data_IF_355190679233
#
_entry.id   IF_355190679233
#
_cell.length_a   1.000
_cell.length_b   1.000
_cell.length_c   1.000
_cell.angle_alpha   90.00
_cell.angle_beta   90.00
_cell.angle_gamma   90.00
#
_symmetry.space_group_name_H-M   'P 1'
#
loop_
_entity.id
_entity.type
_entity.pdbx_description
1 polymer ?
#
# COMPACT_ATOMS: atom_id res chain seq x y z
N UNK A 1 27.16 -27.79 55.83
CA UNK A 1 28.86 -28.39 56.65
C UNK A 1 29.54 -28.40 55.71
N UNK A 2 30.58 -28.10 56.21
CA UNK A 2 31.65 -27.86 55.66
C UNK A 2 32.70 -27.02 54.71
N UNK A 3 33.29 -25.81 55.50
CA UNK A 3 34.32 -25.15 55.62
C UNK A 3 35.77 -25.62 55.29
N UNK A 4 36.84 -25.33 53.69
CA UNK A 4 38.13 -24.97 54.59
C UNK A 4 38.43 -23.93 53.36
N UNK A 5 38.92 -22.75 53.71
CA UNK A 5 40.03 -22.49 53.74
C UNK A 5 41.45 -22.32 52.29
N UNK A 6 41.38 -20.89 52.74
CA UNK A 6 42.77 -20.45 51.55
C UNK A 6 43.81 -21.25 52.17
N UNK A 7 45.29 -21.50 51.46
CA UNK A 7 46.44 -20.40 51.92
C UNK A 7 46.89 -19.02 50.84
N UNK A 8 47.28 -18.38 51.20
CA UNK A 8 48.42 -17.34 50.57
C UNK A 8 49.74 -18.26 50.46
N UNK A 9 50.63 -17.59 49.25
CA UNK A 9 51.69 -17.19 49.27
C UNK A 9 51.99 -16.45 47.98
N UNK A 10 52.72 -15.08 48.13
CA UNK A 10 53.30 -14.51 47.00
C UNK A 10 55.17 -14.70 47.45
N UNK A 11 55.84 -14.51 46.35
CA UNK A 11 56.83 -13.81 46.46
C UNK A 11 57.92 -12.96 45.31
N UNK A 12 58.07 -11.67 45.70
CA UNK A 12 58.67 -10.88 45.31
C UNK A 12 59.62 -11.45 44.09
N UNK A 13 60.21 -10.52 43.15
CA UNK A 13 60.50 -10.11 42.38
C UNK A 13 61.15 -9.16 41.94
N UNK A 14 62.00 -8.37 41.77
CA UNK A 14 62.90 -7.43 41.15
C UNK A 14 62.62 -6.46 40.01
N UNK A 15 62.60 -5.31 39.46
CA UNK A 15 62.53 -4.15 39.07
C UNK A 15 63.86 -4.51 38.14
N UNK A 16 63.55 -4.52 36.53
CA UNK A 16 64.59 -4.01 35.70
C UNK A 16 63.96 -2.87 34.92
N UNK A 17 64.94 -1.60 35.11
CA UNK A 17 64.48 -0.67 33.89
C UNK A 17 65.16 -0.85 33.03
N UNK A 18 64.14 -0.95 31.74
CA UNK A 18 64.69 -0.53 30.54
C UNK A 18 64.27 1.01 29.96
N UNK A 19 65.03 1.40 29.02
CA UNK A 19 64.84 2.17 28.40
C UNK A 19 63.17 3.13 27.97
N UNK A 20 62.48 4.24 28.64
CA UNK A 20 61.57 5.11 28.06
C UNK A 20 61.82 5.32 26.45
N UNK A 21 61.62 4.24 25.75
CA UNK A 21 60.80 5.23 24.46
C UNK A 21 59.41 5.69 24.48
N UNK A 22 59.79 7.05 23.99
CA UNK A 22 58.59 8.29 24.03
C UNK A 22 57.61 7.37 22.58
N UNK A 23 56.84 7.60 23.29
CA UNK A 23 55.44 7.29 21.93
C UNK A 23 55.23 8.58 21.56
N UNK A 24 54.74 8.73 20.25
CA UNK A 24 54.19 9.93 19.36
C UNK A 24 52.70 9.84 20.27
N UNK A 25 52.26 10.99 20.78
CA UNK A 25 50.62 10.96 21.10
C UNK A 25 50.03 11.12 19.84
N UNK A 26 49.24 10.63 19.24
CA UNK A 26 48.51 10.64 18.37
C UNK A 26 47.25 11.23 18.64
N UNK A 27 46.76 12.61 18.58
CA UNK A 27 46.37 13.41 18.27
C UNK A 27 44.57 12.99 17.77
N UNK A 28 43.84 12.13 18.81
CA UNK A 28 42.77 11.44 18.39
C UNK A 28 41.86 13.20 18.09
N UNK A 29 41.81 13.80 16.60
CA UNK A 29 41.07 14.43 16.73
C UNK A 29 39.59 13.67 15.94
N UNK A 30 38.55 13.84 17.15
CA UNK A 30 37.27 13.39 17.61
C UNK A 30 36.65 14.50 16.04
N UNK A 31 36.10 14.32 15.19
CA UNK A 31 35.52 14.45 13.84
C UNK A 31 34.43 14.25 13.90
N UNK A 32 33.75 15.25 15.18
CA UNK A 32 31.94 15.51 15.69
C UNK A 32 31.50 15.87 14.34
N UNK A 33 31.23 14.76 13.74
CA UNK A 33 30.28 14.77 12.50
C UNK A 33 28.99 14.80 12.94
N UNK A 34 28.48 16.17 13.43
CA UNK A 34 26.74 15.69 13.76
C UNK A 34 26.34 15.92 12.84
N UNK A 35 25.63 15.04 12.34
CA UNK A 35 24.45 14.41 11.12
C UNK A 35 23.53 15.27 11.91
N UNK A 36 23.34 17.00 11.76
CA UNK A 36 22.35 17.70 11.07
C UNK A 36 21.09 16.50 10.71
N UNK A 37 20.28 16.25 11.01
CA UNK A 37 19.19 15.79 10.91
C UNK A 37 18.54 16.74 10.33
N UNK A 38 17.81 17.23 8.87
CA UNK A 38 17.90 17.49 8.02
C UNK A 38 16.24 17.35 8.61
N UNK A 39 15.11 17.79 8.87
CA UNK A 39 14.01 17.34 8.36
C UNK A 39 13.42 17.29 7.65
N UNK A 40 13.30 15.99 6.68
CA UNK A 40 12.10 15.95 5.35
C UNK A 40 11.17 16.95 5.56
N UNK A 41 10.79 17.97 4.96
CA UNK A 41 9.74 18.79 4.94
C UNK A 41 9.39 18.46 3.61
N UNK A 42 7.95 17.66 4.13
CA UNK A 42 7.30 16.75 2.78
C UNK A 42 6.48 18.32 2.53
N UNK A 43 6.11 18.60 1.76
CA UNK A 43 5.48 19.77 0.72
C UNK A 43 4.70 19.67 0.20
N UNK A 44 3.55 18.70 0.80
CA UNK A 44 2.25 18.11 0.46
C UNK A 44 1.39 19.22 0.21
N UNK A 45 1.69 20.28 -0.97
CA UNK A 45 0.44 21.33 -1.82
C UNK A 45 -0.87 20.88 -1.74
N UNK A 46 -0.58 19.41 -2.17
CA UNK A 46 -2.33 19.08 -2.41
C UNK A 46 -2.36 17.47 -1.67
N UNK A 47 -3.30 17.18 -0.40
CA UNK A 47 -4.05 16.43 -0.38
C UNK A 47 -5.42 16.01 -0.91
N UNK A 48 -5.32 14.54 -1.48
CA UNK A 48 -6.30 13.88 -1.55
C UNK A 48 -6.72 12.96 -0.42
N UNK A 49 -8.00 12.62 -0.19
CA UNK A 49 -8.37 11.68 0.20
C UNK A 49 -9.64 10.82 -0.60
N UNK A 50 -9.59 9.51 -0.79
CA UNK A 50 -10.24 8.49 -1.70
C UNK A 50 -11.04 7.71 -0.68
N UNK A 51 -12.36 7.63 -0.68
CA UNK A 51 -13.23 6.62 -0.34
C UNK A 51 -13.66 5.59 -0.91
N UNK A 52 -12.94 4.52 -1.41
CA UNK A 52 -13.23 3.54 -1.82
C UNK A 52 -14.53 2.51 -1.70
N UNK A 53 -15.78 3.03 -1.70
CA UNK A 53 -16.78 2.25 -1.21
C UNK A 53 -16.78 1.07 -2.69
N UNK A 54 -17.62 -0.70 -1.81
CA UNK A 54 -18.21 -0.92 -2.51
C UNK A 54 -19.73 -0.34 -4.11
N UNK A 55 -19.83 0.04 -3.28
CA UNK A 55 -21.66 0.99 -4.23
C UNK A 55 -20.79 1.71 -4.72
N UNK A 56 -20.80 3.18 -3.87
CA UNK A 56 -20.49 4.31 -4.32
C UNK A 56 -18.78 4.29 -3.82
N UNK A 57 -18.12 5.75 -4.59
CA UNK A 57 -16.64 6.41 -4.39
C UNK A 57 -16.99 7.77 -3.87
N UNK A 58 -15.85 8.10 -2.90
CA UNK A 58 -16.24 9.90 -3.15
C UNK A 58 -14.68 10.07 -2.86
N UNK A 59 -14.22 11.60 -3.56
CA UNK A 59 -13.28 12.02 -3.23
C UNK A 59 -12.69 13.27 -3.01
N UNK A 60 -12.14 13.72 -1.45
CA UNK A 60 -11.93 14.65 -0.62
C UNK A 60 -10.53 15.61 -1.16
N UNK A 61 -10.41 16.19 -1.29
CA UNK A 61 -9.48 17.39 -1.60
C UNK A 61 -9.58 18.21 -0.19
N UNK A 62 -8.21 18.87 0.13
CA UNK A 62 -7.69 19.96 1.10
C UNK A 62 -7.70 21.17 0.44
N UNK A 63 -8.87 22.00 0.59
CA UNK A 63 -9.08 23.37 0.30
C UNK A 63 -9.15 24.21 1.84
N UNK A 64 -7.96 25.50 1.84
CA UNK A 64 -8.01 26.67 2.71
C UNK A 64 -8.07 25.58 3.94
N UNK A 65 -7.35 24.42 4.31
CA UNK A 65 -6.84 23.79 5.41
C UNK A 65 -8.32 22.69 5.90
N UNK A 66 -9.08 22.58 5.25
CA UNK A 66 -10.17 21.78 5.33
C UNK A 66 -10.32 21.00 4.10
N UNK A 67 -11.04 19.74 5.08
CA UNK A 67 -11.15 18.56 3.82
C UNK A 67 -12.70 18.79 2.91
N UNK A 68 -12.56 19.36 1.75
CA UNK A 68 -13.98 19.24 1.10
C UNK A 68 -13.92 18.32 0.00
N UNK A 69 -15.47 17.56 0.01
CA UNK A 69 -15.53 16.80 -1.22
C UNK A 69 -15.46 17.33 -2.90
N UNK A 70 -14.92 16.59 -3.35
CA UNK A 70 -15.03 17.02 -4.23
C UNK A 70 -16.22 16.31 -5.17
N UNK A 71 -16.78 17.46 -6.23
CA UNK A 71 -18.18 16.74 -7.14
C UNK A 71 -17.85 16.47 -8.43
N UNK A 72 -18.38 15.33 -9.01
CA UNK A 72 -17.63 14.25 -10.14
C UNK A 72 -18.25 15.23 -11.34
N UNK A 73 -17.83 15.05 -12.68
CA UNK A 73 -18.47 15.81 -13.88
C UNK A 73 -20.11 15.83 -14.11
N UNK A 74 -20.85 14.99 -13.37
CA UNK A 74 -22.30 15.18 -13.37
C UNK A 74 -22.91 16.19 -11.96
N UNK A 75 -21.77 16.85 -11.48
CA UNK A 75 -22.62 17.50 -10.18
C UNK A 75 -22.41 17.23 -8.80
N UNK A 76 -22.35 15.12 -8.45
CA UNK A 76 -22.15 14.25 -7.55
C UNK A 76 -21.43 14.59 -6.74
N UNK A 77 -21.83 14.24 -5.30
CA UNK A 77 -20.62 14.37 -4.19
C UNK A 77 -19.67 12.80 -4.03
N UNK A 78 -20.60 11.69 -5.02
CA UNK A 78 -20.52 10.19 -4.98
C UNK A 78 -20.71 10.03 -6.41
N UNK A 79 -19.35 8.73 -6.68
CA UNK A 79 -19.85 8.35 -8.46
C UNK A 79 -19.75 7.09 -8.06
N UNK A 80 -20.70 6.21 -8.63
CA UNK A 80 -21.26 4.61 -8.40
C UNK A 80 -19.77 3.83 -8.83
N UNK A 81 -19.48 3.20 -7.99
CA UNK A 81 -18.28 2.09 -7.90
C UNK A 81 -18.59 1.34 -9.49
N UNK A 82 -18.86 1.61 -10.34
CA UNK A 82 -19.21 1.02 -11.28
C UNK A 82 -18.26 0.68 -12.84
N UNK A 83 -17.72 -0.11 -13.37
CA UNK A 83 -17.21 -0.02 -14.54
C UNK A 83 -17.75 -0.43 -15.93
N UNK A 84 -17.75 -0.17 -16.52
CA UNK A 84 -18.19 -1.02 -17.87
C UNK A 84 -16.83 -0.80 -19.18
N UNK A 85 -17.16 -1.75 -20.11
CA UNK A 85 -16.66 -1.74 -21.17
C UNK A 85 -17.62 -2.35 -22.33
N UNK A 86 -17.77 -1.15 -23.53
CA UNK A 86 -18.36 -1.10 -24.81
C UNK A 86 -17.48 -2.57 -25.95
N UNK A 87 -18.44 -2.45 -26.64
CA UNK A 87 -17.97 -3.62 -27.44
C UNK A 87 -17.03 -2.83 -28.63
N UNK A 88 -17.51 -1.26 -28.56
CA UNK A 88 -16.12 -0.73 -29.20
C UNK A 88 -14.90 -0.21 -28.50
N UNK A 89 -14.56 -1.36 -27.00
CA UNK A 89 -13.64 -1.08 -26.49
C UNK A 89 -13.43 0.61 -26.03
N UNK A 90 -14.38 1.13 -25.17
CA UNK A 90 -14.73 2.04 -24.88
C UNK A 90 -15.24 1.81 -23.34
N UNK A 91 -14.81 2.86 -22.26
CA UNK A 91 -14.48 2.17 -21.05
C UNK A 91 -15.52 3.38 -19.91
N UNK A 92 -16.66 3.26 -19.35
CA UNK A 92 -17.62 3.95 -19.11
C UNK A 92 -17.26 3.52 -17.33
N UNK A 93 -17.62 4.59 -16.51
CA UNK A 93 -17.37 4.95 -14.91
C UNK A 93 -18.60 5.64 -14.76
N UNK A 94 -19.07 5.36 -13.39
CA UNK A 94 -20.13 5.67 -12.70
C UNK A 94 -21.63 5.63 -12.96
N UNK A 95 -22.10 6.16 -13.05
CA UNK A 95 -23.65 6.58 -13.61
C UNK A 95 -23.42 6.02 -14.68
N UNK A 96 -23.29 6.73 -16.06
CA UNK A 96 -23.38 5.98 -16.98
C UNK A 96 -22.76 4.69 -17.59
N UNK A 97 -21.92 4.30 -16.56
CA UNK A 97 -21.64 2.77 -16.68
C UNK A 97 -23.12 1.88 -16.08
N UNK A 98 -23.38 2.05 -15.17
CA UNK A 98 -24.73 1.85 -14.23
C UNK A 98 -25.77 1.49 -15.05
N UNK A 99 -25.95 2.60 -16.24
CA UNK A 99 -27.35 2.72 -16.75
C UNK A 99 -27.68 1.84 -17.61
N UNK A 100 -26.21 1.61 -18.01
CA UNK A 100 -26.15 0.79 -19.02
C UNK A 100 -25.99 -1.06 -18.85
N UNK A 101 -25.90 -1.28 -17.61
CA UNK A 101 -25.39 -2.11 -16.67
C UNK A 101 -26.51 -3.66 -17.57
N UNK A 102 -28.23 -3.24 -17.21
CA UNK A 102 -28.68 -4.07 -18.02
C UNK A 102 -29.15 -4.69 -19.44
N UNK A 103 -28.31 -3.48 -20.17
CA UNK A 103 -28.00 -3.82 -21.90
C UNK A 103 -26.70 -5.22 -21.97
N UNK A 104 -25.91 -4.51 -20.67
CA UNK A 104 -24.23 -5.42 -20.91
C UNK A 104 -24.12 -5.81 -19.58
N UNK A 105 -24.99 -6.55 -19.01
CA UNK A 105 -23.84 -7.12 -17.75
C UNK A 105 -22.83 -8.09 -17.79
N UNK A 106 -22.30 -8.56 -18.90
CA UNK A 106 -21.15 -9.29 -18.74
C UNK A 106 -19.78 -8.47 -18.83
N UNK A 107 -19.83 -7.43 -19.43
CA UNK A 107 -18.84 -6.11 -19.12
C UNK A 107 -18.98 -5.42 -18.22
N UNK A 108 -19.79 -5.25 -17.46
CA UNK A 108 -20.45 -4.24 -16.63
C UNK A 108 -19.86 -4.76 -14.79
N UNK A 109 -18.74 -4.41 -14.80
CA UNK A 109 -18.40 -4.53 -13.49
C UNK A 109 -18.73 -3.63 -12.13
N UNK A 110 -19.22 -4.18 -10.93
CA UNK A 110 -19.86 -3.74 -10.04
C UNK A 110 -19.65 -4.54 -8.77
N UNK A 111 -19.34 -4.02 -7.51
CA UNK A 111 -19.31 -4.58 -6.09
C UNK A 111 -17.43 -5.57 -6.29
N UNK A 112 -17.01 -4.62 -6.89
CA UNK A 112 -15.72 -5.52 -7.48
C UNK A 112 -14.69 -5.69 -5.98
N UNK A 113 -14.76 -4.00 -5.26
CA UNK A 113 -14.15 -4.59 -3.81
C UNK A 113 -14.24 -5.99 -3.16
N UNK A 114 -15.22 -6.47 -3.02
CA UNK A 114 -15.42 -7.61 -2.33
C UNK A 114 -14.14 -8.60 -2.83
N UNK A 115 -13.35 -8.59 -4.21
CA UNK A 115 -12.71 -9.73 -4.79
C UNK A 115 -11.27 -9.13 -4.53
N UNK A 116 -11.35 -7.59 -3.97
CA UNK A 116 -9.57 -7.44 -3.85
C UNK A 116 -9.20 -8.11 -2.45
N UNK A 117 -7.57 -8.33 -2.59
CA UNK A 117 -6.64 -8.98 -1.95
C UNK A 117 -7.55 -10.32 -1.35
N UNK A 118 -8.41 -11.00 -2.18
CA UNK A 118 -8.98 -12.36 -1.85
C UNK A 118 -8.75 -13.58 -2.98
N UNK A 119 -8.38 -14.70 -2.46
CA UNK A 119 -8.64 -16.02 -3.60
C UNK A 119 -9.78 -16.49 -4.21
N UNK A 120 -9.80 -17.32 -5.34
CA UNK A 120 -11.02 -17.62 -5.55
C UNK A 120 -12.04 -18.76 -4.92
N UNK A 121 -11.35 -19.39 -4.28
CA UNK A 121 -11.86 -19.57 -2.73
C UNK A 121 -12.43 -19.25 -1.94
N UNK A 122 -11.99 -18.07 -1.62
CA UNK A 122 -12.71 -17.30 -0.57
C UNK A 122 -14.30 -16.46 -0.83
N UNK A 123 -14.23 -16.51 -2.28
CA UNK A 123 -15.16 -15.59 -3.20
C UNK A 123 -15.92 -16.37 -3.45
N UNK A 124 -16.43 -17.50 -3.21
CA UNK A 124 -17.42 -18.42 -4.32
C UNK A 124 -18.66 -18.45 -4.32
N UNK A 125 -19.17 -17.69 -2.78
CA UNK A 125 -20.42 -17.35 -3.20
C UNK A 125 -20.97 -15.86 -3.46
N UNK A 126 -19.83 -14.51 -3.53
CA UNK A 126 -19.68 -13.49 -4.01
C UNK A 126 -19.42 -13.54 -5.65
N UNK A 127 -18.76 -14.71 -6.20
CA UNK A 127 -19.19 -14.66 -7.35
C UNK A 127 -20.33 -15.02 -8.34
N UNK A 128 -21.26 -15.76 -7.30
CA UNK A 128 -22.30 -16.00 -7.88
C UNK A 128 -23.73 -14.93 -7.98
N UNK A 129 -23.44 -13.81 -7.09
CA UNK A 129 -24.02 -12.73 -6.72
C UNK A 129 -24.02 -11.57 -7.95
N UNK A 130 -22.79 -11.75 -8.77
CA UNK A 130 -22.48 -10.97 -10.10
C UNK A 130 -23.11 -11.74 -11.07
N UNK A 131 -23.10 -10.49 -11.92
CA UNK A 131 -23.77 -10.81 -13.85
C UNK A 131 -22.46 -11.01 -14.26
N UNK A 132 -21.07 -10.45 -14.37
CA UNK A 132 -19.94 -11.12 -15.08
C UNK A 132 -19.18 -12.03 -14.71
N UNK A 133 -18.48 -12.63 -15.17
CA UNK A 133 -18.01 -13.84 -15.58
C UNK A 133 -16.55 -13.64 -14.25
N UNK A 134 -16.53 -14.30 -13.27
CA UNK A 134 -14.82 -14.38 -12.25
C UNK A 134 -14.33 -15.77 -12.49
N UNK A 135 -13.03 -15.49 -12.80
CA UNK A 135 -12.07 -16.51 -12.99
C UNK A 135 -11.18 -16.96 -11.98
N UNK A 136 -10.09 -17.86 -12.07
CA UNK A 136 -9.31 -18.28 -11.52
C UNK A 136 -8.31 -18.02 -12.16
N UNK A 137 -7.12 -17.62 -11.73
CA UNK A 137 -5.80 -17.38 -12.10
C UNK A 137 -4.99 -19.16 -11.60
N UNK A 138 -4.01 -19.12 -12.36
CA UNK A 138 -2.89 -20.35 -11.89
C UNK A 138 -2.50 -20.30 -10.94
N UNK A 139 -2.34 -19.01 -9.63
CA UNK A 139 -1.97 -18.44 -8.71
C UNK A 139 -3.22 -18.60 -8.17
N UNK A 140 -3.97 -19.15 -8.28
CA UNK A 140 -5.42 -19.32 -7.46
C UNK A 140 -6.32 -17.41 -7.24
N UNK A 141 -5.67 -16.41 -7.80
CA UNK A 141 -6.17 -14.94 -7.40
C UNK A 141 -7.46 -14.85 -8.54
N UNK A 142 -7.95 -14.17 -7.95
CA UNK A 142 -9.53 -13.55 -8.69
C UNK A 142 -8.89 -12.87 -10.07
N UNK A 143 -9.60 -12.89 -11.59
CA UNK A 143 -10.11 -12.27 -12.09
C UNK A 143 -11.62 -12.18 -12.90
N UNK A 144 -11.46 -11.36 -13.65
CA UNK A 144 -12.89 -10.76 -14.02
C UNK A 144 -12.74 -10.49 -15.44
N UNK A 145 -13.45 -11.22 -16.14
CA UNK A 145 -13.06 -11.48 -17.81
C UNK A 145 -14.66 -10.38 -18.28
N UNK A 146 -13.76 -9.94 -18.92
CA UNK A 146 -14.30 -9.08 -19.95
C UNK A 146 -14.32 -9.04 -21.90
N UNK A 147 -15.10 -9.65 -21.54
CA UNK A 147 -15.49 -10.23 -23.37
C UNK A 147 -15.51 -9.73 -24.20
N UNK A 148 -16.06 -8.36 -24.33
CA UNK A 148 -16.34 -7.35 -25.40
C UNK A 148 -14.66 -6.91 -25.76
N UNK A 149 -13.34 -6.81 -24.87
CA UNK A 149 -11.86 -6.56 -25.28
C UNK A 149 -11.33 -7.64 -25.33
N UNK A 150 -11.67 -8.69 -24.97
CA UNK A 150 -11.31 -10.22 -25.00
C UNK A 150 -9.72 -9.91 -23.74
N UNK A 151 -10.37 -9.20 -22.13
CA UNK A 151 -9.44 -9.22 -21.57
C UNK A 151 -9.57 -9.56 -20.05
N UNK A 152 -8.85 -9.77 -19.47
CA UNK A 152 -8.71 -10.54 -18.03
C UNK A 152 -8.53 -9.69 -16.79
N UNK A 153 -8.64 -8.69 -16.08
CA UNK A 153 -8.32 -7.80 -15.01
C UNK A 153 -8.38 -8.38 -14.14
N UNK A 154 -7.74 -7.60 -13.07
CA UNK A 154 -7.47 -7.82 -11.60
C UNK A 154 -8.89 -7.37 -10.53
N UNK A 155 -8.91 -7.05 -9.59
CA UNK A 155 -10.53 -6.67 -9.23
C UNK A 155 -9.72 -5.42 -8.84
N UNK A 156 -8.42 -5.31 -8.55
CA UNK A 156 -7.65 -3.25 -8.49
C UNK A 156 -7.45 -2.69 -9.43
N UNK A 157 -7.30 -3.74 -10.73
CA UNK A 157 -7.38 -2.91 -11.95
C UNK A 157 -8.59 -2.06 -12.09
N UNK A 158 -9.71 -3.08 -11.85
CA UNK A 158 -10.90 -2.56 -12.35
C UNK A 158 -11.28 -1.26 -11.24
N UNK A 159 -11.21 -1.57 -9.88
CA UNK A 159 -11.34 -0.75 -8.96
C UNK A 159 -10.47 0.23 -9.18
N UNK A 160 -9.12 0.43 -9.85
CA UNK A 160 -8.52 1.81 -10.23
C UNK A 160 -9.44 2.58 -11.10
N UNK A 161 -10.09 2.13 -12.27
CA UNK A 161 -10.63 2.31 -13.34
C UNK A 161 -11.50 3.80 -12.75
N UNK A 162 -12.50 3.75 -11.32
CA UNK A 162 -13.29 4.55 -10.64
C UNK A 162 -12.80 5.93 -10.54
N UNK A 163 -11.09 5.80 -10.34
CA UNK A 163 -10.59 7.37 -10.20
C UNK A 163 -9.62 8.05 -11.52
N UNK A 164 -9.76 7.03 -12.91
CA UNK A 164 -9.17 7.73 -13.91
C UNK A 164 -9.73 8.48 -14.63
#
# INVERSE_FOLDING_TARGET
MATTTFPTSTPFFAAHHGPRRSRPSVSAAFYNRSRRWRPLRVSCEKVVGIDLGTTNSAVAAMEGGKPTIVTNAEGARTTPSVVAYTKSGDRLVGQIAKRQAVVNPENTFFSVKRFIGRKMNEVDEESKQVSYRVLRDDNGNVKLDCPAIGKQFAAEEISAQVYR
#
